data_IF_428203238778
#
_entry.id   IF_428203238778
#
_cell.length_a   1.000
_cell.length_b   1.000
_cell.length_c   1.000
_cell.angle_alpha   90.00
_cell.angle_beta   90.00
_cell.angle_gamma   90.00
#
_symmetry.space_group_name_H-M   'P 1'
#
loop_
_entity.id
_entity.type
_entity.pdbx_description
1 polymer ?
#
# COMPACT_ATOMS: atom_id res chain seq x y z
N UNK A 1 21.75 -7.86 -68.38
CA UNK A 1 21.05 -8.55 -67.41
C UNK A 1 21.72 -7.47 -66.09
N UNK A 2 20.74 -6.10 -65.55
CA UNK A 2 20.63 -5.42 -64.84
C UNK A 2 19.64 -4.97 -64.59
N UNK A 3 18.59 -6.16 -63.67
CA UNK A 3 17.16 -5.89 -63.21
C UNK A 3 16.66 -5.83 -61.62
N UNK A 4 17.95 -6.47 -61.05
CA UNK A 4 17.76 -6.96 -59.65
C UNK A 4 17.82 -6.14 -58.73
N UNK A 5 18.27 -4.48 -58.72
CA UNK A 5 18.17 -4.02 -57.20
C UNK A 5 16.94 -3.17 -57.00
N UNK A 6 16.27 -2.60 -58.29
CA UNK A 6 14.63 -2.43 -57.72
C UNK A 6 13.88 -3.40 -57.03
N UNK A 7 13.55 -4.84 -57.28
CA UNK A 7 13.18 -5.74 -56.68
C UNK A 7 13.41 -5.58 -55.13
N UNK A 8 14.90 -5.90 -54.74
CA UNK A 8 15.49 -5.75 -53.51
C UNK A 8 15.08 -4.75 -52.59
N UNK A 9 14.92 -3.10 -53.56
CA UNK A 9 14.72 -1.66 -52.72
C UNK A 9 13.21 -2.12 -52.50
N UNK A 10 12.03 -2.30 -53.14
CA UNK A 10 10.91 -2.22 -53.16
C UNK A 10 10.32 -3.41 -52.25
N UNK A 11 11.09 -4.72 -51.56
CA UNK A 11 11.32 -5.72 -50.71
C UNK A 11 11.57 -4.77 -49.20
N UNK A 12 12.55 -4.32 -49.26
CA UNK A 12 13.04 -3.43 -48.18
C UNK A 12 11.88 -2.17 -47.74
N UNK A 13 11.49 -1.40 -49.10
CA UNK A 13 10.53 -0.67 -48.64
C UNK A 13 9.50 -1.38 -48.03
N UNK A 14 8.63 -2.05 -48.47
CA UNK A 14 7.41 -2.94 -47.66
C UNK A 14 7.61 -3.45 -46.07
N UNK A 15 9.11 -4.05 -46.11
CA UNK A 15 9.46 -4.46 -45.00
C UNK A 15 9.20 -3.55 -43.65
N UNK A 16 9.88 -2.20 -44.33
CA UNK A 16 10.11 -1.19 -43.27
C UNK A 16 8.29 -0.48 -42.95
N UNK A 17 7.66 -0.05 -43.97
CA UNK A 17 6.16 -0.13 -43.89
C UNK A 17 5.42 -1.22 -42.89
N UNK A 18 5.85 -2.41 -42.84
CA UNK A 18 5.09 -3.25 -42.30
C UNK A 18 5.69 -3.34 -40.74
N UNK A 19 6.95 -3.00 -40.64
CA UNK A 19 7.62 -2.86 -39.17
C UNK A 19 7.37 -1.20 -38.39
N UNK A 20 6.83 -0.30 -39.70
CA UNK A 20 6.80 1.07 -38.80
C UNK A 20 4.75 0.81 -38.48
N UNK A 21 3.93 0.40 -39.25
CA UNK A 21 2.45 -0.57 -38.80
C UNK A 21 2.82 -1.19 -37.70
N UNK A 22 3.64 -1.79 -37.02
CA UNK A 22 3.85 -2.90 -36.14
C UNK A 22 4.07 -2.15 -34.90
N UNK A 23 5.21 -1.18 -35.29
CA UNK A 23 5.38 -0.29 -34.20
C UNK A 23 4.43 0.55 -33.87
N UNK A 24 3.59 1.26 -34.57
CA UNK A 24 2.09 2.17 -34.47
C UNK A 24 1.15 1.40 -33.39
N UNK A 25 0.59 0.20 -33.92
CA UNK A 25 0.14 -0.78 -33.61
C UNK A 25 0.25 -1.07 -31.90
N UNK A 26 1.23 -1.06 -31.86
CA UNK A 26 2.08 -1.90 -30.27
C UNK A 26 1.84 -0.44 -29.44
N UNK A 27 2.50 0.51 -29.73
CA UNK A 27 2.11 2.13 -29.17
C UNK A 27 0.56 2.49 -29.04
N UNK A 28 0.28 2.03 -29.84
CA UNK A 28 -1.25 2.32 -29.79
C UNK A 28 -2.33 0.78 -28.78
N UNK A 29 -1.90 0.17 -28.97
CA UNK A 29 -2.09 -1.15 -27.70
C UNK A 29 -1.61 -0.35 -26.31
N UNK A 30 -0.39 -0.15 -26.09
CA UNK A 30 0.35 0.12 -24.99
C UNK A 30 -0.70 1.62 -24.39
N UNK A 31 -0.63 1.97 -25.05
CA UNK A 31 -1.85 3.61 -24.32
C UNK A 31 -3.31 3.24 -24.35
N UNK A 32 -3.96 2.42 -25.05
CA UNK A 32 -4.72 1.75 -24.19
C UNK A 32 -5.12 1.08 -23.42
N UNK A 33 -4.09 -0.01 -23.33
CA UNK A 33 -4.30 -0.73 -21.95
C UNK A 33 -3.63 0.03 -20.77
N UNK A 34 -2.94 1.16 -20.88
CA UNK A 34 -2.72 2.07 -19.81
C UNK A 34 -3.95 3.08 -19.29
N UNK A 35 -4.58 3.08 -20.09
CA UNK A 35 -5.68 3.99 -20.24
C UNK A 35 -6.67 3.02 -19.66
N UNK A 36 -7.00 1.61 -20.13
CA UNK A 36 -8.39 1.27 -19.70
C UNK A 36 -8.17 0.92 -18.23
N UNK A 37 -6.49 0.51 -17.96
CA UNK A 37 -6.07 0.11 -16.39
C UNK A 37 -6.46 1.65 -15.57
N UNK A 38 -5.91 2.75 -15.71
CA UNK A 38 -6.50 3.94 -15.27
C UNK A 38 -7.86 4.38 -14.87
N UNK A 39 -8.11 3.74 -15.86
CA UNK A 39 -10.07 4.34 -16.12
C UNK A 39 -10.55 3.04 -14.19
N UNK A 40 -9.88 1.86 -14.62
CA UNK A 40 -10.52 0.99 -13.21
C UNK A 40 -10.36 1.24 -12.27
N UNK A 41 -8.49 1.76 -12.03
CA UNK A 41 -8.51 2.14 -10.58
C UNK A 41 -9.00 3.34 -9.99
N UNK A 42 -9.45 4.29 -11.46
CA UNK A 42 -10.06 5.90 -10.91
C UNK A 42 -11.68 5.07 -10.80
N UNK A 43 -12.21 4.07 -11.41
CA UNK A 43 -13.51 3.87 -10.42
C UNK A 43 -13.46 3.60 -9.41
N UNK A 44 -12.68 2.28 -9.06
CA UNK A 44 -12.69 2.18 -7.93
C UNK A 44 -11.88 2.77 -7.14
N UNK A 45 -11.35 4.14 -6.82
CA UNK A 45 -11.22 4.92 -5.75
C UNK A 45 -12.38 5.69 -5.92
N UNK A 46 -13.10 5.99 -6.78
CA UNK A 46 -14.33 6.96 -6.61
C UNK A 46 -15.21 6.37 -5.44
N UNK A 47 -15.42 4.92 -5.18
CA UNK A 47 -16.22 4.49 -4.09
C UNK A 47 -15.69 5.37 -2.89
N UNK A 48 -14.44 5.26 -2.43
CA UNK A 48 -13.83 5.83 -1.31
C UNK A 48 -14.33 7.71 -1.03
N UNK A 49 -14.18 8.02 -2.57
CA UNK A 49 -14.50 9.52 -2.35
C UNK A 49 -16.39 9.65 -2.00
N UNK A 50 -17.23 9.03 -2.83
CA UNK A 50 -18.37 9.19 -2.53
C UNK A 50 -18.95 8.41 -0.88
N UNK A 51 -17.87 8.00 -0.43
CA UNK A 51 -17.96 7.70 0.55
C UNK A 51 -17.91 8.32 2.07
N UNK A 52 -16.65 9.38 1.89
CA UNK A 52 -16.81 10.61 2.61
C UNK A 52 -17.40 11.42 2.06
N UNK A 53 -18.09 11.61 1.08
CA UNK A 53 -18.92 12.66 0.75
C UNK A 53 -20.14 12.41 1.25
N UNK A 54 -20.47 11.13 2.06
CA UNK A 54 -21.62 11.11 2.60
C UNK A 54 -21.82 10.44 4.11
N UNK A 55 -20.56 10.50 4.79
CA UNK A 55 -20.52 10.70 6.07
C UNK A 55 -20.42 12.18 6.76
N UNK A 56 -21.93 12.35 7.31
CA UNK A 56 -22.12 13.32 8.22
C UNK A 56 -20.74 14.37 8.99
N UNK A 57 -20.23 15.22 8.87
CA UNK A 57 -19.14 16.35 9.25
C UNK A 57 -19.33 16.32 10.77
N UNK A 58 -19.00 15.38 11.35
CA UNK A 58 -18.90 15.35 13.27
C UNK A 58 -17.65 16.30 13.27
N UNK A 59 -18.35 17.40 14.09
CA UNK A 59 -17.35 18.33 14.48
C UNK A 59 -16.28 17.94 15.66
N UNK A 60 -14.93 18.29 15.19
CA UNK A 60 -13.76 17.81 16.20
C UNK A 60 -14.15 18.38 17.54
N UNK A 61 -14.03 17.41 18.63
CA UNK A 61 -14.40 17.85 20.07
C UNK A 61 -13.90 18.97 20.60
N UNK A 62 -14.38 20.19 20.84
CA UNK A 62 -13.87 21.26 21.17
C UNK A 62 -13.30 21.56 22.68
N UNK A 63 -12.12 21.21 22.52
CA UNK A 63 -11.39 21.26 24.33
C UNK A 63 -11.86 22.38 25.37
N UNK A 64 -12.31 21.49 26.56
CA UNK A 64 -12.58 22.26 27.32
C UNK A 64 -12.88 23.66 28.19
N UNK A 65 -12.89 24.94 28.22
CA UNK A 65 -12.48 26.03 28.72
C UNK A 65 -11.82 25.53 29.97
N UNK A 66 -10.85 26.33 30.33
CA UNK A 66 -10.18 26.56 31.31
C UNK A 66 -10.53 26.76 32.54
N UNK A 67 -10.43 25.79 33.78
CA UNK A 67 -11.34 26.25 35.14
C UNK A 67 -10.57 27.55 35.55
N UNK A 68 -10.90 28.62 35.95
CA UNK A 68 -10.04 29.57 36.81
C UNK A 68 -10.15 28.85 38.24
N UNK A 69 -9.48 29.04 38.90
CA UNK A 69 -9.27 28.97 40.54
C UNK A 69 -10.26 30.03 41.20
N UNK A 70 -10.98 29.42 42.03
CA UNK A 70 -12.13 30.25 43.38
C UNK A 70 -11.96 29.39 44.41
N UNK A 71 -11.30 29.94 45.49
CA UNK A 71 -10.88 29.48 46.66
C UNK A 71 -12.13 29.33 47.70
N UNK A 72 -12.18 28.04 48.80
CA UNK A 72 -12.13 27.58 49.57
C UNK A 72 -13.84 28.56 50.43
N UNK A 73 -15.14 27.92 50.49
CA UNK A 73 -15.42 27.86 52.53
C UNK A 73 -17.02 26.94 52.50
N UNK A 74 -16.80 26.27 52.96
CA UNK A 74 -17.37 25.56 54.18
C UNK A 74 -18.79 25.06 54.39
N UNK A 75 -18.90 23.95 54.38
CA UNK A 75 -20.02 22.89 55.27
C UNK A 75 -21.29 23.31 54.93
N UNK A 76 -22.22 22.06 55.59
CA UNK A 76 -22.78 21.03 54.82
C UNK A 76 -24.53 20.68 54.64
N UNK A 77 -25.21 20.68 53.83
CA UNK A 77 -26.43 20.14 53.94
C UNK A 77 -26.30 18.86 52.84
N UNK A 78 -27.23 17.69 53.75
CA UNK A 78 -27.57 16.57 53.20
C UNK A 78 -28.92 17.14 52.54
N UNK A 79 -29.24 16.60 51.66
CA UNK A 79 -30.15 16.53 50.99
C UNK A 79 -30.06 15.10 49.79
N UNK A 80 -30.94 14.37 49.88
CA UNK A 80 -31.33 13.16 48.51
C UNK A 80 -31.00 13.43 47.37
N UNK A 81 -29.85 13.20 46.80
CA UNK A 81 -29.72 13.31 45.47
C UNK A 81 -30.13 11.84 44.55
N UNK A 82 -31.11 12.23 43.73
CA UNK A 82 -31.62 10.87 42.77
C UNK A 82 -29.88 10.54 42.20
N UNK A 83 -30.25 8.70 42.27
CA UNK A 83 -29.04 8.09 41.76
C UNK A 83 -29.09 8.96 39.79
N UNK A 84 -27.77 9.06 39.58
CA UNK A 84 -27.68 9.22 38.20
C UNK A 84 -28.23 7.94 37.25
N UNK A 85 -29.67 8.59 36.32
CA UNK A 85 -29.81 7.20 35.57
C UNK A 85 -28.22 7.06 34.91
N UNK A 86 -28.06 5.85 34.10
CA UNK A 86 -26.54 5.33 33.27
C UNK A 86 -26.67 6.03 32.23
N UNK A 87 -25.55 6.96 31.65
CA UNK A 87 -25.79 7.85 30.79
C UNK A 87 -25.91 6.72 29.56
N UNK A 88 -26.57 6.86 28.62
CA UNK A 88 -26.27 5.70 27.60
C UNK A 88 -24.56 5.89 26.52
N UNK A 89 -23.80 5.17 26.86
CA UNK A 89 -22.70 5.01 26.12
C UNK A 89 -23.06 5.24 24.79
N UNK A 90 -22.80 6.05 23.81
CA UNK A 90 -22.91 6.23 22.62
C UNK A 90 -22.40 4.91 21.76
N UNK A 91 -23.33 4.42 21.46
CA UNK A 91 -23.07 3.40 20.75
C UNK A 91 -22.13 4.21 19.52
N UNK A 92 -20.91 3.13 18.98
CA UNK A 92 -20.28 3.51 17.98
C UNK A 92 -21.00 3.20 17.21
N UNK A 93 -20.79 4.55 16.07
CA UNK A 93 -21.12 4.41 14.56
C UNK A 93 -20.44 3.42 13.81
N UNK A 94 -21.19 2.89 13.41
CA UNK A 94 -20.24 1.68 12.98
C UNK A 94 -20.04 2.32 11.36
N UNK A 95 -18.66 2.62 11.27
CA UNK A 95 -17.85 2.78 9.86
C UNK A 95 -17.76 1.95 8.95
N UNK A 96 -18.51 1.82 7.80
CA UNK A 96 -18.62 1.35 6.86
C UNK A 96 -16.91 1.46 6.33
N UNK A 97 -16.53 -0.07 5.38
CA UNK A 97 -15.44 0.20 4.85
C UNK A 97 -15.29 0.43 3.27
N UNK A 98 -15.04 1.71 2.86
CA UNK A 98 -14.96 2.61 1.88
C UNK A 98 -14.60 1.55 0.52
N UNK A 99 -13.94 0.81 0.85
CA UNK A 99 -13.89 0.00 -0.18
C UNK A 99 -14.66 -1.71 -0.58
N UNK A 100 -15.90 -1.36 0.37
CA UNK A 100 -16.33 -2.24 0.24
C UNK A 100 -17.09 -3.23 -1.18
N UNK A 101 -17.25 -2.61 -2.08
CA UNK A 101 -17.50 -2.96 -3.75
C UNK A 101 -16.42 -3.57 -3.91
N UNK A 102 -15.23 -2.91 -3.83
CA UNK A 102 -14.18 -3.75 -4.53
C UNK A 102 -13.91 -4.59 -3.95
N UNK A 103 -14.13 -5.07 -2.47
CA UNK A 103 -14.04 -6.60 -1.88
C UNK A 103 -14.83 -7.45 -2.35
N UNK A 104 -15.65 -6.89 -2.27
CA UNK A 104 -16.71 -8.17 -2.64
C UNK A 104 -17.01 -8.37 -4.84
N UNK A 105 -16.34 -7.21 -4.94
CA UNK A 105 -16.75 -7.52 -6.70
C UNK A 105 -15.33 -8.52 -7.08
N UNK A 106 -14.56 -8.31 -6.06
CA UNK A 106 -12.86 -9.39 -6.20
C UNK A 106 -12.27 -10.42 -4.63
N UNK A 107 -12.81 -11.68 -4.92
CA UNK A 107 -11.95 -12.34 -3.61
C UNK A 107 -10.83 -12.49 -3.43
N UNK A 108 -9.89 -12.02 -4.47
CA UNK A 108 -8.73 -12.31 -4.64
C UNK A 108 -7.97 -10.74 -3.62
N UNK A 109 -8.95 -9.72 -4.22
CA UNK A 109 -8.61 -8.85 -2.61
C UNK A 109 -8.29 -8.95 -1.51
N UNK A 110 -7.10 -8.68 -0.94
CA UNK A 110 -7.15 -9.31 0.46
C UNK A 110 -7.08 -7.50 1.18
N UNK A 111 -6.11 -6.61 0.77
CA UNK A 111 -5.98 -5.61 0.94
C UNK A 111 -6.36 -4.02 0.22
N UNK A 112 -5.93 -2.63 0.31
CA UNK A 112 -5.98 -1.48 -0.18
C UNK A 112 -5.16 -0.78 0.13
N UNK A 113 -3.63 -0.54 0.07
CA UNK A 113 -2.67 0.39 0.20
C UNK A 113 -2.70 1.39 -0.32
N UNK A 114 -3.15 3.14 0.94
CA UNK A 114 -3.02 3.83 0.22
C UNK A 114 -1.82 4.63 1.16
N UNK A 115 -1.17 5.66 0.34
CA UNK A 115 0.12 6.95 0.61
C UNK A 115 -0.74 8.13 0.09
N UNK A 116 -0.94 8.80 1.26
CA UNK A 116 -1.75 10.27 1.08
C UNK A 116 -0.65 11.13 -0.05
N UNK A 117 -1.22 11.87 -0.61
CA UNK A 117 -0.25 13.00 -1.69
C UNK A 117 0.39 12.09 -2.56
N UNK A 118 0.37 11.17 -2.66
CA UNK A 118 1.28 9.86 -3.58
C UNK A 118 -0.01 9.67 -4.41
N UNK A 119 0.56 8.88 -5.86
CA UNK A 119 0.00 7.70 -6.77
C UNK A 119 -0.30 6.44 -6.08
N UNK A 120 0.29 6.46 -5.24
CA UNK A 120 0.04 5.15 -4.64
C UNK A 120 -1.44 4.79 -3.71
N UNK A 121 -2.54 4.43 -4.59
CA UNK A 121 -3.89 4.31 -3.70
C UNK A 121 -4.25 3.24 -4.50
N UNK A 122 -3.85 1.99 -4.41
CA UNK A 122 -4.38 0.73 -5.15
C UNK A 122 -5.09 -0.72 -4.20
N UNK A 123 -5.70 -1.23 -4.91
CA UNK A 123 -6.31 -2.45 -4.21
C UNK A 123 -4.51 -3.44 -4.36
N UNK A 124 -4.05 -4.40 -3.32
CA UNK A 124 -3.26 -5.47 -2.68
C UNK A 124 -4.14 -6.78 -3.20
N UNK A 125 -3.64 -7.74 -4.49
CA UNK A 125 -4.13 -9.28 -4.78
C UNK A 125 -3.44 -9.54 -4.22
N UNK A 126 -3.95 -11.17 -3.50
CA UNK A 126 -3.02 -12.23 -3.08
C UNK A 126 -4.13 -13.60 -3.77
N UNK A 127 -3.27 -14.34 -4.28
CA UNK A 127 -3.69 -15.48 -5.25
C UNK A 127 -2.21 -16.89 -4.94
N UNK A 128 -2.65 -17.87 -3.66
CA UNK A 128 -1.79 -18.55 -2.93
C UNK A 128 -0.90 -19.53 -3.79
N UNK A 129 -1.62 -19.84 -4.88
CA UNK A 129 -1.58 -20.68 -6.23
C UNK A 129 -0.58 -20.27 -7.12
N UNK A 130 -0.65 -19.21 -7.30
CA UNK A 130 0.23 -18.21 -8.31
C UNK A 130 0.45 -16.92 -8.08
N UNK A 131 1.26 -16.64 -7.47
CA UNK A 131 2.24 -15.32 -6.45
C UNK A 131 2.28 -14.14 -7.72
N UNK A 132 2.04 -14.52 -9.07
CA UNK A 132 2.67 -13.38 -10.11
C UNK A 132 1.37 -13.18 -11.28
N UNK A 133 0.03 -14.00 -10.73
CA UNK A 133 -1.06 -13.71 -11.66
C UNK A 133 -1.30 -12.29 -11.47
N UNK A 134 -1.73 -11.51 -10.71
CA UNK A 134 -2.09 -10.37 -10.68
C UNK A 134 -0.89 -8.88 -10.95
N UNK A 135 -0.02 -9.56 -10.98
CA UNK A 135 1.59 -8.66 -11.57
C UNK A 135 1.35 -8.09 -13.21
N UNK A 136 0.56 -9.28 -13.55
CA UNK A 136 0.28 -9.27 -14.89
C UNK A 136 -1.16 -8.76 -16.15
N UNK A 137 -1.95 -8.89 -14.53
CA UNK A 137 -3.52 -8.55 -14.82
C UNK A 137 -4.14 -7.40 -14.24
N UNK A 138 -5.09 -6.91 -14.39
CA UNK A 138 -5.57 -5.84 -13.68
C UNK A 138 -6.72 -6.37 -12.82
N UNK A 139 -7.58 -5.93 -12.26
CA UNK A 139 -8.32 -5.78 -11.15
C UNK A 139 -9.35 -6.89 -11.31
N UNK A 140 -9.83 -7.06 -12.77
CA UNK A 140 -10.64 -8.38 -13.02
C UNK A 140 -9.84 -8.99 -13.85
N UNK A 141 -8.79 -8.93 -13.58
CA UNK A 141 -8.33 -10.23 -14.10
C UNK A 141 -7.93 -10.36 -15.62
N UNK A 142 -7.74 -9.47 -16.05
CA UNK A 142 -7.66 -9.12 -17.57
C UNK A 142 -6.27 -8.87 -17.92
N UNK A 143 -5.71 -9.19 -19.00
CA UNK A 143 -3.72 -8.96 -19.11
C UNK A 143 -3.83 -7.70 -19.24
N UNK A 144 -2.92 -6.73 -18.24
CA UNK A 144 -2.13 -5.38 -18.02
C UNK A 144 -0.88 -5.64 -17.93
N UNK A 145 -0.41 -4.58 -18.33
CA UNK A 145 1.24 -4.45 -18.17
C UNK A 145 1.46 -3.71 -16.68
N UNK A 146 0.79 -3.06 -16.09
CA UNK A 146 0.76 -2.35 -15.20
C UNK A 146 0.53 -3.13 -13.65
N UNK A 147 -0.21 -4.56 -14.15
CA UNK A 147 -0.69 -5.36 -13.26
C UNK A 147 -1.49 -4.45 -11.93
N UNK A 148 -1.33 -5.24 -11.10
CA UNK A 148 -2.02 -5.08 -9.68
C UNK A 148 -0.71 -5.00 -8.83
N UNK A 149 -1.00 -4.36 -7.48
CA UNK A 149 -0.39 -4.67 -5.78
C UNK A 149 -0.39 -6.05 -5.99
N UNK A 150 0.72 -6.70 -5.75
CA UNK A 150 0.26 -7.87 -5.16
C UNK A 150 1.15 -8.31 -3.16
N UNK A 151 -0.01 -9.22 -2.77
CA UNK A 151 1.20 -9.42 -1.35
C UNK A 151 1.67 -10.55 -1.09
N UNK A 152 3.10 -11.17 -1.10
CA UNK A 152 3.64 -11.82 -1.09
C UNK A 152 2.84 -13.33 -0.72
N UNK A 153 3.11 -14.66 -0.98
CA UNK A 153 2.46 -15.88 -0.45
C UNK A 153 2.94 -15.90 0.91
N UNK A 154 3.48 -16.01 1.12
CA UNK A 154 3.87 -16.15 2.53
C UNK A 154 3.81 -14.80 3.74
N UNK A 155 2.80 -14.22 2.98
CA UNK A 155 2.54 -12.74 3.73
C UNK A 155 0.96 -13.06 4.48
N UNK A 156 0.11 -12.74 5.72
CA UNK A 156 -1.30 -12.74 5.22
C UNK A 156 -1.80 -12.09 6.33
N UNK A 157 -3.00 -11.33 6.22
CA UNK A 157 -3.90 -10.32 6.54
C UNK A 157 -5.22 -11.06 7.61
N UNK A 158 -4.91 -12.21 7.74
CA UNK A 158 -6.13 -12.75 8.56
C UNK A 158 -5.15 -14.19 8.54
N UNK A 159 -4.58 -14.78 10.02
CA UNK A 159 -4.12 -13.42 10.82
C UNK A 159 -2.79 -12.39 10.16
N UNK A 160 -2.74 -12.05 10.58
CA UNK A 160 -1.54 -10.89 10.14
C UNK A 160 -0.58 -11.33 10.44
N UNK A 161 0.26 -11.67 9.42
CA UNK A 161 1.67 -11.99 10.02
C UNK A 161 2.44 -11.19 10.61
N UNK A 162 3.88 -10.90 10.70
CA UNK A 162 4.58 -10.06 11.45
C UNK A 162 4.88 -9.01 10.89
N UNK A 163 5.03 -9.04 9.24
CA UNK A 163 5.57 -8.89 8.14
C UNK A 163 4.52 -9.00 6.85
N UNK A 164 3.96 -8.12 6.58
CA UNK A 164 3.72 -7.99 5.07
C UNK A 164 4.69 -7.21 4.44
N UNK A 165 4.29 -8.16 3.18
CA UNK A 165 5.55 -8.06 2.03
C UNK A 165 4.82 -7.80 0.53
N UNK A 166 4.50 -6.41 0.08
CA UNK A 166 3.85 -6.28 -1.09
C UNK A 166 4.70 -5.88 -2.05
N UNK A 167 4.58 -6.02 -3.42
CA UNK A 167 4.97 -5.83 -4.55
C UNK A 167 4.08 -5.45 -5.61
N UNK A 168 4.74 -4.86 -6.15
CA UNK A 168 4.71 -3.62 -7.39
C UNK A 168 5.49 -3.44 -8.46
N UNK A 169 5.10 -3.09 -9.57
CA UNK A 169 5.99 -2.53 -10.72
C UNK A 169 6.56 -1.22 -10.75
N UNK A 170 7.59 -1.01 -11.00
CA UNK A 170 7.70 0.64 -10.92
C UNK A 170 7.52 0.83 -12.43
N UNK A 171 6.58 1.27 -12.68
CA UNK A 171 6.34 1.90 -13.51
C UNK A 171 6.64 3.14 -14.00
N UNK A 172 7.57 3.42 -15.49
CA UNK A 172 7.60 4.64 -16.02
C UNK A 172 6.99 5.84 -15.75
N UNK A 173 5.67 5.91 -15.89
CA UNK A 173 4.51 6.33 -15.73
C UNK A 173 3.95 6.70 -14.09
N UNK A 174 4.56 6.04 -12.90
CA UNK A 174 4.47 6.44 -12.02
C UNK A 174 3.31 5.91 -11.72
N UNK A 175 2.49 5.14 -12.43
CA UNK A 175 1.69 3.91 -11.83
C UNK A 175 2.40 2.64 -10.99
N UNK A 176 1.70 1.90 -10.39
CA UNK A 176 1.75 1.12 -8.66
C UNK A 176 2.98 1.52 -8.30
N UNK A 177 4.11 1.25 -8.06
CA UNK A 177 4.81 1.23 -7.27
C UNK A 177 6.34 2.22 -7.89
N UNK A 178 5.58 3.29 -9.34
CA UNK A 178 6.53 3.96 -9.92
C UNK A 178 7.09 4.44 -9.28
N UNK A 179 6.16 5.75 -8.42
CA UNK A 179 6.79 6.73 -7.73
C UNK A 179 7.15 6.07 -6.15
N UNK A 180 7.64 5.01 -5.94
CA UNK A 180 7.85 3.96 -4.34
C UNK A 180 9.22 4.78 -4.32
N UNK A 181 9.86 5.17 -5.60
CA UNK A 181 11.65 5.48 -5.64
C UNK A 181 12.20 6.72 -4.90
N UNK A 182 11.13 7.70 -5.13
CA UNK A 182 10.50 9.02 -4.39
C UNK A 182 11.79 9.16 -2.97
N UNK A 183 10.82 8.22 -2.16
CA UNK A 183 11.41 7.60 -0.73
C UNK A 183 12.96 7.84 -0.68
N UNK A 184 13.71 7.58 -1.67
CA UNK A 184 15.29 7.86 -1.41
C UNK A 184 15.92 9.33 -1.40
N UNK A 185 14.97 10.27 -1.22
CA UNK A 185 15.19 11.70 -1.15
C UNK A 185 14.04 11.59 0.44
N UNK A 186 15.32 11.89 1.30
CA UNK A 186 14.41 12.43 2.40
C UNK A 186 13.21 13.67 2.78
N UNK A 187 14.02 14.61 1.74
CA UNK A 187 12.70 15.72 1.91
C UNK A 187 10.95 15.07 1.29
N UNK A 188 11.51 13.73 0.66
CA UNK A 188 10.06 13.24 0.10
C UNK A 188 9.40 12.35 1.38
N UNK A 189 10.00 11.76 2.07
CA UNK A 189 9.72 10.94 3.38
C UNK A 189 9.15 12.11 4.02
N UNK A 190 10.18 12.95 4.64
CA UNK A 190 8.75 14.15 5.56
C UNK A 190 7.64 14.66 5.26
N UNK A 191 7.32 14.42 4.11
CA UNK A 191 6.07 14.98 3.50
C UNK A 191 5.08 13.80 3.93
N UNK A 192 5.56 12.41 3.56
CA UNK A 192 4.83 10.89 3.09
C UNK A 192 5.46 9.80 4.44
N UNK A 193 5.32 10.05 5.13
CA UNK A 193 5.61 9.41 6.78
C UNK A 193 4.86 7.78 6.75
N UNK A 194 3.27 8.75 6.47
CA UNK A 194 2.70 7.44 6.88
C UNK A 194 2.00 6.77 5.82
N UNK A 195 1.46 5.66 5.98
CA UNK A 195 0.31 4.84 4.90
C UNK A 195 -0.98 3.83 5.52
N UNK A 196 -1.99 3.94 4.72
CA UNK A 196 -2.61 3.27 5.29
C UNK A 196 -3.19 2.05 4.30
N UNK A 197 -3.43 0.51 5.40
CA UNK A 197 -3.75 -0.09 4.95
C UNK A 197 -5.14 -0.83 5.48
N UNK A 198 -6.13 -0.90 4.35
CA UNK A 198 -7.07 -1.02 4.68
C UNK A 198 -7.68 -2.63 4.43
N UNK A 199 -7.64 -3.88 4.98
CA UNK A 199 -8.14 -4.65 4.68
C UNK A 199 -9.83 -5.05 4.82
N UNK A 200 -9.78 -6.10 4.96
CA UNK A 200 -12.13 -6.52 4.92
C UNK A 200 -12.20 -5.60 6.11
N UNK A 201 -11.70 -6.08 6.97
CA UNK A 201 -12.70 -5.68 8.64
C UNK A 201 -11.64 -4.89 9.27
N UNK A 202 -10.53 -3.92 8.95
CA UNK A 202 -9.93 -3.25 9.60
C UNK A 202 -9.41 -2.07 8.76
N UNK A 203 -8.78 -0.64 9.30
CA UNK A 203 -7.82 -0.06 9.02
C UNK A 203 -6.56 -0.17 9.80
N UNK A 204 -5.66 -0.29 9.76
CA UNK A 204 -4.48 -0.23 10.26
C UNK A 204 -3.11 0.81 9.17
N UNK A 205 -2.98 1.68 10.12
CA UNK A 205 -1.74 3.04 10.04
C UNK A 205 -0.30 2.35 10.09
N UNK A 206 0.47 2.70 9.49
CA UNK A 206 1.94 2.28 9.30
C UNK A 206 2.70 3.72 9.16
N UNK A 207 3.44 3.90 9.78
CA UNK A 207 4.34 4.41 9.79
C UNK A 207 5.91 4.00 9.27
N UNK A 208 6.64 5.00 8.08
CA UNK A 208 7.75 4.71 7.75
C UNK A 208 9.08 4.60 8.80
N UNK A 209 9.53 3.47 8.51
CA UNK A 209 10.85 2.76 9.37
C UNK A 209 12.01 2.87 9.15
N UNK A 210 12.04 2.41 7.57
CA UNK A 210 13.56 2.00 6.62
C UNK A 210 13.51 2.20 5.42
N UNK A 211 13.92 2.47 4.87
CA UNK A 211 14.00 2.59 3.35
C UNK A 211 15.17 2.50 2.22
N UNK A 212 15.58 1.63 2.23
CA UNK A 212 16.67 0.82 1.34
C UNK A 212 16.43 0.50 -0.22
N UNK A 213 18.04 0.43 -0.78
CA UNK A 213 18.42 -0.97 -1.83
C UNK A 213 18.75 -1.61 -1.59
N UNK A 214 17.81 -3.00 -2.26
CA UNK A 214 18.69 -4.23 -1.89
C UNK A 214 18.55 -4.90 -3.39
N UNK A 215 18.32 -6.39 -3.34
CA UNK A 215 18.54 -7.31 -4.56
C UNK A 215 17.75 -8.54 -4.05
N UNK A 216 17.30 -9.36 -5.23
CA UNK A 216 17.36 -11.00 -4.84
C UNK A 216 18.31 -11.95 -4.68
N UNK A 217 18.69 -11.85 -3.74
CA UNK A 217 20.20 -13.47 -3.49
C UNK A 217 19.80 -14.14 -4.20
N UNK A 218 21.11 -15.20 -4.47
CA UNK A 218 20.84 -16.34 -4.61
C UNK A 218 20.58 -17.42 -3.10
N UNK A 219 19.75 -18.40 -3.21
CA UNK A 219 19.71 -19.60 -1.90
C UNK A 219 21.06 -19.60 -1.38
N UNK A 220 21.80 -19.68 -1.90
CA UNK A 220 23.38 -20.18 -1.30
C UNK A 220 23.87 -18.63 -1.04
N UNK A 221 23.46 -17.49 -1.04
CA UNK A 221 24.46 -16.25 -0.15
C UNK A 221 23.50 -16.15 1.22
N UNK A 222 24.37 -16.34 2.31
CA UNK A 222 24.80 -16.23 3.99
C UNK A 222 24.25 -14.72 3.63
N UNK A 223 23.69 -14.18 3.29
CA UNK A 223 23.43 -12.20 3.50
C UNK A 223 22.10 -11.99 3.72
N UNK A 224 21.68 -10.88 4.68
CA UNK A 224 19.92 -10.83 5.05
C UNK A 224 19.46 -10.33 4.18
N UNK A 225 18.00 -11.31 3.84
CA UNK A 225 16.92 -11.08 2.79
C UNK A 225 16.04 -10.63 3.24
N UNK A 226 15.25 -9.29 3.06
CA UNK A 226 14.35 -8.96 3.66
C UNK A 226 13.25 -9.74 3.01
N UNK A 227 12.94 -10.10 1.91
CA UNK A 227 11.85 -11.12 1.57
C UNK A 227 11.85 -12.24 2.12
N UNK A 228 12.31 -12.80 3.07
CA UNK A 228 12.36 -13.59 3.30
C UNK A 228 11.81 -14.02 5.11
N UNK A 229 11.77 -12.64 5.78
CA UNK A 229 11.41 -12.73 6.98
C UNK A 229 9.80 -12.26 6.83
N UNK A 230 9.03 -12.71 7.62
CA UNK A 230 7.68 -12.93 7.24
C UNK A 230 6.71 -13.00 8.88
N UNK A 231 7.16 -13.68 9.70
CA UNK A 231 6.82 -14.00 10.87
C UNK A 231 7.84 -14.19 12.02
N UNK A 232 8.02 -13.53 12.97
CA UNK A 232 8.73 -13.48 14.15
C UNK A 232 8.31 -14.35 15.27
N UNK A 233 8.39 -15.07 15.52
CA UNK A 233 8.02 -16.29 16.49
C UNK A 233 8.99 -15.80 18.32
N UNK A 234 10.31 -15.35 17.84
CA UNK A 234 10.74 -15.14 19.27
C UNK A 234 12.06 -13.58 18.80
N UNK A 235 12.39 -13.13 20.22
CA UNK A 235 13.04 -11.58 19.67
C UNK A 235 14.16 -11.52 18.96
N UNK A 236 14.69 -12.58 18.89
CA UNK A 236 16.03 -13.08 18.50
C UNK A 236 15.75 -12.42 16.82
N UNK A 237 14.85 -13.16 16.08
CA UNK A 237 13.92 -12.99 14.91
C UNK A 237 13.79 -11.90 14.12
N UNK A 238 13.07 -10.96 15.65
CA UNK A 238 12.86 -9.82 15.22
C UNK A 238 13.74 -8.93 15.39
N UNK A 239 14.40 -9.11 16.17
CA UNK A 239 15.83 -7.97 16.35
C UNK A 239 16.74 -8.24 14.84
N UNK A 240 16.92 -9.66 14.66
CA UNK A 240 17.51 -9.46 13.11
C UNK A 240 17.17 -8.90 11.96
N UNK A 241 15.51 -8.86 11.88
CA UNK A 241 14.99 -8.23 10.75
C UNK A 241 15.01 -6.98 11.14
N UNK A 242 14.87 -6.23 12.40
CA UNK A 242 14.68 -4.96 12.68
C UNK A 242 16.20 -3.94 12.74
N UNK A 243 17.21 -4.81 13.25
CA UNK A 243 18.76 -4.48 13.27
C UNK A 243 19.32 -4.49 11.70
N UNK A 244 19.00 -5.11 10.97
CA UNK A 244 19.09 -5.06 9.33
C UNK A 244 18.76 -3.82 8.57
N UNK A 245 17.18 -3.75 8.73
CA UNK A 245 16.24 -2.47 8.00
C UNK A 245 16.79 -1.52 8.37
N UNK A 246 17.22 -1.31 9.63
CA UNK A 246 17.69 -0.01 10.34
C UNK A 246 19.29 0.58 9.80
N UNK A 247 20.40 -0.61 9.86
CA UNK A 247 21.61 -0.78 9.19
C UNK A 247 21.55 -0.36 8.18
N UNK A 248 20.18 -0.99 7.19
CA UNK A 248 20.77 -0.45 5.59
C UNK A 248 20.00 0.60 5.20
N UNK A 249 18.78 1.11 6.01
CA UNK A 249 18.57 2.35 5.58
C UNK A 249 19.12 4.02 5.47
N UNK A 250 19.11 4.42 3.99
CA UNK A 250 19.53 5.49 3.45
C UNK A 250 19.44 6.65 4.53
N UNK A 251 18.46 6.38 5.34
CA UNK A 251 18.48 7.81 6.10
C UNK A 251 18.01 7.00 7.70
N UNK A 252 18.08 8.65 8.67
CA UNK A 252 17.31 7.62 10.24
C UNK A 252 15.68 8.47 10.18
N UNK A 253 14.84 7.66 10.36
CA UNK A 253 13.64 8.39 9.85
C UNK A 253 13.18 8.36 11.84
N UNK A 254 13.98 8.26 12.96
CA UNK A 254 13.85 8.43 14.22
C UNK A 254 12.39 7.13 14.55
N UNK A 255 11.94 6.44 14.05
CA UNK A 255 10.77 5.55 13.67
C UNK A 255 11.86 4.64 14.61
N UNK A 256 11.26 3.64 15.85
CA UNK A 256 11.45 2.48 16.28
C UNK A 256 10.79 1.48 16.49
N UNK A 257 10.80 0.01 16.91
CA UNK A 257 10.26 -0.61 17.06
C UNK A 257 10.69 -1.86 17.54
N UNK A 258 9.59 -3.11 18.21
CA UNK A 258 10.22 -3.75 19.36
C UNK A 258 9.44 -4.80 19.38
N UNK A 259 9.68 -5.96 19.77
CA UNK A 259 8.98 -7.06 19.31
C UNK A 259 7.55 -6.97 19.61
N UNK A 260 6.93 -7.56 19.21
CA UNK A 260 5.49 -8.05 18.92
C UNK A 260 4.61 -6.59 17.96
N UNK A 261 5.81 -5.73 17.54
CA UNK A 261 5.33 -4.83 16.93
C UNK A 261 5.30 -5.66 15.04
N UNK A 262 4.07 -5.18 13.93
CA UNK A 262 4.11 -5.65 13.00
C UNK A 262 4.61 -4.52 11.97
N UNK A 263 5.06 -5.08 10.29
CA UNK A 263 5.48 -4.33 9.85
C UNK A 263 5.04 -4.56 7.87
N UNK A 264 4.73 -3.79 7.45
CA UNK A 264 4.85 -3.71 5.76
C UNK A 264 5.64 -3.33 5.44
N UNK A 265 6.27 -4.20 4.09
CA UNK A 265 7.16 -4.20 3.40
C UNK A 265 7.09 -3.45 1.85
N UNK A 266 7.30 -2.82 1.26
CA UNK A 266 6.70 -2.13 -0.26
C UNK A 266 8.36 -2.59 -0.54
N UNK A 267 7.88 -3.52 -1.98
CA UNK A 267 9.03 -3.81 -2.55
C UNK A 267 8.98 -3.68 -4.12
N UNK A 268 9.66 -2.85 -4.69
CA UNK A 268 9.94 -2.77 -6.15
C UNK A 268 11.11 -2.79 -7.07
N UNK A 269 11.07 -3.32 -8.19
CA UNK A 269 12.10 -3.46 -8.92
C UNK A 269 13.09 -2.24 -9.44
N UNK A 270 14.21 -2.42 -9.13
CA UNK A 270 15.14 -1.20 -9.67
C UNK A 270 16.41 -1.73 -10.38
N UNK A 271 16.88 -0.92 -11.09
CA UNK A 271 17.98 -1.32 -12.17
C UNK A 271 19.31 -1.30 -11.65
N UNK A 272 19.76 -0.68 -10.03
CA UNK A 272 20.91 -0.31 -10.18
C UNK A 272 21.96 -1.56 -9.90
N UNK A 273 21.39 -2.66 -9.73
CA UNK A 273 22.51 -4.17 -9.82
C UNK A 273 21.50 -5.05 -10.33
N UNK A 274 21.75 -6.50 -10.84
CA UNK A 274 20.67 -7.32 -11.52
C UNK A 274 19.89 -7.80 -10.22
N UNK A 275 19.05 -7.69 -10.78
CA UNK A 275 17.57 -8.30 -9.67
C UNK A 275 17.56 -7.32 -8.42
N UNK A 276 18.05 -6.05 -8.80
CA UNK A 276 18.03 -4.75 -7.75
C UNK A 276 16.10 -4.61 -7.07
N UNK A 277 16.29 -4.37 -6.13
CA UNK A 277 15.15 -3.84 -5.47
C UNK A 277 15.17 -2.70 -5.05
N UNK A 278 14.39 -1.62 -4.87
CA UNK A 278 13.73 -0.37 -3.63
C UNK A 278 12.73 -1.37 -2.70
N UNK A 279 12.96 -0.61 -1.59
CA UNK A 279 12.56 -1.13 -0.38
C UNK A 279 12.26 0.13 0.25
N UNK A 280 10.47 0.17 0.51
CA UNK A 280 10.14 0.93 1.96
C UNK A 280 9.56 -0.12 2.98
N UNK A 281 10.03 0.25 4.47
CA UNK A 281 9.20 -0.67 5.72
C UNK A 281 8.56 0.23 6.33
N UNK A 282 7.44 0.15 7.09
CA UNK A 282 6.80 0.57 7.77
C UNK A 282 6.63 -0.05 9.06
N UNK A 283 6.51 0.36 10.64
CA UNK A 283 6.29 -0.53 11.24
C UNK A 283 4.54 0.31 11.92
N UNK A 284 3.76 -0.55 12.14
CA UNK A 284 2.12 -0.48 12.52
C UNK A 284 2.26 0.69 13.70
N UNK A 285 1.46 1.46 13.51
CA UNK A 285 1.33 2.31 14.41
C UNK A 285 -0.06 1.59 15.68
N UNK A 286 0.82 2.11 16.90
CA UNK A 286 -0.36 2.14 18.15
C UNK A 286 -1.66 2.83 18.12
N UNK A 287 -2.13 2.83 17.00
CA UNK A 287 -3.51 3.56 17.12
C UNK A 287 -4.52 3.09 17.46
N UNK A 288 -5.70 3.25 17.62
CA UNK A 288 -6.88 2.10 18.28
C UNK A 288 -7.01 1.76 16.56
N UNK A 289 -7.57 0.20 16.35
CA UNK A 289 -7.48 -0.03 15.70
C UNK A 289 -8.92 0.58 15.23
N UNK A 290 -9.02 0.89 13.74
CA UNK A 290 -10.61 1.16 13.58
C UNK A 290 -11.54 -0.12 12.90
N UNK A 291 -12.38 -0.70 13.38
CA UNK A 291 -12.33 -2.13 12.43
C UNK A 291 -13.86 -1.49 11.51
N UNK A 292 -13.60 -1.92 10.25
CA UNK A 292 -14.23 -1.77 9.45
C UNK A 292 -15.10 -2.78 8.78
N UNK A 293 -16.34 -3.17 9.26
CA UNK A 293 -16.65 -4.40 9.05
C UNK A 293 -17.68 -4.43 7.17
N UNK A 294 -17.56 -4.66 6.55
CA UNK A 294 -18.14 -5.72 5.24
C UNK A 294 -19.75 -6.31 5.89
N UNK A 295 -20.21 -5.62 5.89
CA UNK A 295 -21.85 -6.36 6.12
C UNK A 295 -22.36 -6.95 4.62
N UNK A 296 -22.57 -8.09 4.67
CA UNK A 296 -23.24 -8.55 3.71
C UNK A 296 -24.43 -8.12 2.96
#
# INVERSE_FOLDING_TARGET
MKRKPKIITIALGVIGICCLIGAIFFFVKDFVDRQESEDTFEALRASYENYIESEPVTPAPTSPPETEHVTESEVPVILDTPSPSPSATPTPVAITNPYKDSFLANDDMVAWLKIPDTGIDYPVMWTPGDEEYYLYRDFNGKDNKNGCLILDTDSSVAPFTTNLIIHGHNMKSGAMFGNLTDYEKESYYDSHKEMFLYTRDCLKTYEVIAVFRSQVFKKSDTVFKFYKFFQADTQEEFDDFYNNIKKMSLYDTGVSAEFGDRFITLSTCVYHVKNGRFVVVAREKDTAEQYLPIEE
#
